data_IF_322597542009
#
_entry.id   IF_322597542009
#
_cell.length_a   1.000
_cell.length_b   1.000
_cell.length_c   1.000
_cell.angle_alpha   90.00
_cell.angle_beta   90.00
_cell.angle_gamma   90.00
#
_symmetry.space_group_name_H-M   'P 1'
#
loop_
_entity.id
_entity.type
_entity.pdbx_description
1 polymer ?
#
# COMPACT_ATOMS: atom_id res chain seq x y z
N UNK A 1 -9.50 1.31 -10.03
CA UNK A 1 -9.75 0.12 -9.33
C UNK A 1 -10.44 0.15 -7.89
N UNK A 2 -11.41 -0.25 -7.38
CA UNK A 2 -12.16 -0.31 -6.54
C UNK A 2 -11.10 -1.48 -5.66
N UNK A 3 -9.85 -1.26 -4.70
CA UNK A 3 -9.52 -2.51 -3.61
C UNK A 3 -10.16 -1.58 -2.43
N UNK A 4 -10.07 -2.81 -1.16
CA UNK A 4 -10.51 -2.35 -0.38
C UNK A 4 -9.16 -2.53 0.51
N UNK A 5 -9.14 -1.53 1.73
CA UNK A 5 -8.36 -1.40 2.78
C UNK A 5 -7.36 -2.42 2.93
N UNK A 6 -8.09 -3.66 3.20
CA UNK A 6 -7.35 -4.99 3.69
C UNK A 6 -6.98 -5.37 2.47
N UNK A 7 -7.04 -5.57 1.57
CA UNK A 7 -6.27 -5.54 -0.05
C UNK A 7 -5.05 -4.88 -0.03
N UNK A 8 -5.11 -3.56 0.01
CA UNK A 8 -4.38 -2.76 -0.04
C UNK A 8 -2.98 -3.14 0.69
N UNK A 9 -3.37 -3.15 2.36
CA UNK A 9 -2.16 -3.26 3.40
C UNK A 9 -2.15 -4.66 3.39
N UNK A 10 -2.44 -6.08 2.43
CA UNK A 10 -1.87 -7.07 2.27
C UNK A 10 -0.79 -6.51 1.39
N UNK A 11 -1.38 -5.98 0.19
CA UNK A 11 -0.42 -5.63 -1.05
C UNK A 11 0.98 -5.06 -0.69
N UNK A 12 0.73 -3.96 0.30
CA UNK A 12 1.77 -3.37 0.95
C UNK A 12 2.80 -4.11 1.80
N UNK A 13 2.29 -5.40 2.97
CA UNK A 13 2.98 -6.15 3.25
C UNK A 13 2.84 -5.90 4.70
N UNK A 14 1.54 -4.76 4.91
CA UNK A 14 1.06 -3.82 6.43
C UNK A 14 0.04 -4.20 6.94
N UNK A 15 0.13 -3.68 8.10
CA UNK A 15 -1.18 -3.90 8.82
C UNK A 15 -2.40 -3.00 8.35
N UNK A 16 -3.75 -3.18 8.42
CA UNK A 16 -4.93 -2.35 8.25
C UNK A 16 -4.85 -1.23 9.01
N UNK A 17 -4.29 -1.26 10.14
CA UNK A 17 -4.20 -0.18 11.18
C UNK A 17 -3.04 0.96 11.04
N UNK A 18 -2.31 0.21 10.32
CA UNK A 18 -0.67 1.28 9.56
C UNK A 18 -1.62 2.09 8.47
N UNK A 19 -2.08 1.13 7.72
CA UNK A 19 -2.96 1.49 6.37
C UNK A 19 -3.94 3.16 7.28
N UNK A 20 -4.81 2.90 7.92
CA UNK A 20 -5.64 3.86 8.58
C UNK A 20 -5.10 5.18 9.19
N UNK A 21 -4.09 5.03 9.50
CA UNK A 21 -2.92 5.42 10.67
C UNK A 21 -2.57 6.70 9.07
N UNK A 22 -2.05 6.18 8.17
CA UNK A 22 -2.25 6.73 7.10
C UNK A 22 -2.94 7.73 6.34
N UNK A 23 -3.84 6.97 6.45
CA UNK A 23 -5.50 7.80 5.55
C UNK A 23 -6.42 8.88 6.17
N UNK A 24 -5.73 8.52 8.08
CA UNK A 24 -6.19 9.28 8.53
C UNK A 24 -5.14 10.66 9.07
N UNK A 25 -4.10 10.88 8.29
CA UNK A 25 -2.81 11.88 8.12
C UNK A 25 -2.18 11.57 10.21
N UNK A 26 -2.48 10.56 10.97
CA UNK A 26 -1.41 10.36 12.41
C UNK A 26 -0.55 10.07 12.04
N UNK A 27 -0.18 9.20 10.80
CA UNK A 27 1.26 8.92 10.36
C UNK A 27 1.39 9.32 8.86
N UNK A 28 2.33 9.35 8.66
CA UNK A 28 2.87 8.79 7.14
C UNK A 28 3.90 8.03 6.58
N UNK A 29 3.89 7.39 5.50
CA UNK A 29 4.42 6.96 4.49
C UNK A 29 5.83 6.76 4.75
N UNK A 30 6.72 5.65 5.10
CA UNK A 30 8.45 6.06 4.78
C UNK A 30 8.35 6.64 3.14
N UNK A 31 9.49 6.54 3.00
CA UNK A 31 9.60 7.06 1.41
C UNK A 31 9.92 6.03 0.38
N UNK A 32 10.45 5.08 1.37
CA UNK A 32 10.11 3.14 0.50
C UNK A 32 8.78 3.12 0.09
N UNK A 33 7.91 3.30 1.39
CA UNK A 33 6.14 3.22 1.23
C UNK A 33 5.64 3.99 0.48
N UNK A 34 6.20 5.29 0.01
CA UNK A 34 5.78 5.95 -0.87
C UNK A 34 6.65 5.55 -2.40
N UNK A 35 7.31 5.57 -2.78
CA UNK A 35 8.07 3.98 -3.66
C UNK A 35 6.93 2.91 -4.31
N UNK A 36 6.87 2.42 -3.16
CA UNK A 36 5.83 1.01 -3.49
C UNK A 36 4.38 1.86 -3.91
N UNK A 37 4.33 2.42 -2.92
CA UNK A 37 2.83 3.14 -3.53
C UNK A 37 2.74 3.69 -5.01
N UNK A 38 3.45 4.35 -5.34
CA UNK A 38 3.44 4.86 -6.50
C UNK A 38 3.80 3.66 -7.39
N UNK A 39 4.21 2.79 -7.10
CA UNK A 39 4.62 1.88 -8.32
C UNK A 39 3.27 0.76 -8.53
N UNK A 40 2.49 1.08 -7.04
CA UNK A 40 1.22 0.21 -7.12
C UNK A 40 0.42 0.85 -8.02
N UNK A 41 -0.12 2.31 -7.96
CA UNK A 41 -0.97 2.78 -9.04
C UNK A 41 -0.08 3.01 -10.52
N UNK A 42 1.33 2.85 -10.91
CA UNK A 42 1.62 2.68 -11.86
C UNK A 42 1.15 1.25 -13.14
N UNK A 43 1.52 -0.03 -12.24
CA UNK A 43 1.63 -1.16 -12.80
C UNK A 43 1.16 -2.31 -11.43
N UNK A 44 -0.48 -2.18 -11.24
CA UNK A 44 -0.77 -3.61 -10.15
C UNK A 44 0.16 -4.62 -10.12
N UNK A 45 0.09 -4.86 -11.29
CA UNK A 45 0.68 -6.52 -11.53
C UNK A 45 1.64 -6.92 -11.55
N UNK A 46 2.55 -5.92 -11.75
CA UNK A 46 3.61 -6.07 -11.21
C UNK A 46 4.22 -5.92 -9.68
N UNK A 47 3.19 -5.33 -8.56
CA UNK A 47 3.59 -5.44 -6.80
C UNK A 47 2.72 -7.42 -7.01
N UNK A 48 1.98 -7.57 -7.51
CA UNK A 48 1.27 -8.73 -7.49
C UNK A 48 2.17 -9.74 -7.82
N UNK A 49 2.93 -10.01 -8.65
CA UNK A 49 3.70 -10.81 -9.33
C UNK A 49 5.06 -11.09 -8.57
N UNK A 50 5.77 -10.06 -7.88
CA UNK A 50 7.13 -9.75 -7.34
C UNK A 50 7.35 -9.86 -5.69
N UNK A 51 5.70 -9.50 -4.98
CA UNK A 51 6.07 -9.72 -3.74
C UNK A 51 5.92 -10.95 -3.37
N UNK A 52 4.93 -12.27 -3.59
CA UNK A 52 5.35 -13.30 -3.10
C UNK A 52 6.61 -13.98 -2.51
#
# INVERSE_FOLDING_TARGET
MNISQTQLATMLGISVRTLESWERGVRHPSSSAKALIRLLIKSPHFVLKNLA
#
